data_IF_052326085727
#
_entry.id   IF_052326085727
#
_cell.length_a   1.000
_cell.length_b   1.000
_cell.length_c   1.000
_cell.angle_alpha   90.00
_cell.angle_beta   90.00
_cell.angle_gamma   90.00
#
_symmetry.space_group_name_H-M   'P 1'
#
loop_
_entity.id
_entity.type
_entity.pdbx_description
1 polymer ?
#
# COMPACT_ATOMS: atom_id res chain seq x y z
N UNK A 1 15.47 -12.08 -12.89
CA UNK A 1 15.37 -11.18 -14.23
C UNK A 1 15.31 -9.45 -14.19
N UNK A 2 14.07 -9.19 -12.83
CA UNK A 2 13.74 -7.50 -12.76
C UNK A 2 14.68 -6.85 -12.31
N UNK A 3 15.59 -7.36 -11.10
CA UNK A 3 16.65 -6.15 -10.77
C UNK A 3 17.07 -5.38 -12.11
N UNK A 4 17.75 -6.09 -13.45
CA UNK A 4 18.26 -5.78 -14.14
C UNK A 4 17.07 -4.59 -14.89
N UNK A 5 16.20 -5.18 -14.97
CA UNK A 5 15.36 -4.28 -16.01
C UNK A 5 15.24 -2.52 -15.38
N UNK A 6 14.86 -2.67 -13.39
CA UNK A 6 15.43 -1.52 -12.78
C UNK A 6 16.37 -1.00 -13.34
N UNK A 7 17.41 -1.53 -13.24
CA UNK A 7 19.08 -0.54 -13.50
C UNK A 7 18.78 -0.04 -15.18
N UNK A 8 18.38 -0.45 -16.10
CA UNK A 8 18.08 -0.38 -17.71
C UNK A 8 17.19 0.75 -17.63
N UNK A 9 15.73 0.44 -17.22
CA UNK A 9 14.53 1.23 -17.27
C UNK A 9 15.40 3.00 -16.28
N UNK A 10 15.91 2.99 -15.24
CA UNK A 10 16.68 3.97 -14.45
C UNK A 10 17.72 4.88 -15.03
N UNK A 11 18.73 4.14 -16.04
CA UNK A 11 19.52 4.51 -16.79
C UNK A 11 19.06 5.23 -18.21
N UNK A 12 18.06 4.75 -18.62
CA UNK A 12 17.13 5.07 -19.63
C UNK A 12 16.50 6.95 -19.59
N UNK A 13 16.10 6.29 -18.07
CA UNK A 13 14.87 7.46 -17.72
C UNK A 13 16.03 8.97 -17.31
N UNK A 14 17.03 8.49 -16.53
CA UNK A 14 18.02 9.64 -16.18
C UNK A 14 18.74 10.13 -17.82
N UNK A 15 18.79 9.40 -18.65
CA UNK A 15 19.09 9.80 -20.18
C UNK A 15 18.43 10.63 -20.75
N UNK A 16 17.09 9.73 -20.78
CA UNK A 16 15.81 11.24 -21.30
C UNK A 16 15.75 12.22 -20.38
N UNK A 17 15.83 12.20 -19.30
CA UNK A 17 16.07 13.98 -18.63
C UNK A 17 17.16 14.61 -18.87
N UNK A 18 18.10 14.41 -19.00
CA UNK A 18 19.77 14.82 -19.40
C UNK A 18 19.67 15.44 -20.86
N UNK A 19 19.23 14.80 -21.84
CA UNK A 19 18.91 15.06 -23.03
C UNK A 19 17.83 15.72 -23.66
N UNK A 20 16.48 15.97 -22.02
CA UNK A 20 15.10 16.85 -22.60
C UNK A 20 16.04 18.32 -21.50
N UNK A 21 16.77 17.82 -20.74
CA UNK A 21 17.52 19.60 -20.17
C UNK A 21 18.39 20.32 -20.83
N UNK A 22 19.07 19.31 -21.97
CA UNK A 22 19.64 20.26 -22.95
C UNK A 22 18.60 21.04 -23.72
N UNK A 23 17.34 20.70 -23.89
CA UNK A 23 16.51 22.02 -25.07
C UNK A 23 15.82 22.27 -24.04
N UNK A 24 15.22 22.40 -22.41
CA UNK A 24 14.65 23.25 -21.29
C UNK A 24 15.85 22.79 -20.16
N UNK A 25 15.89 23.59 -19.67
CA UNK A 25 16.92 23.50 -18.44
C UNK A 25 15.92 23.65 -17.14
N UNK A 26 14.50 23.50 -17.43
CA UNK A 26 13.50 23.34 -15.93
C UNK A 26 13.27 21.59 -16.19
N UNK A 27 13.29 21.02 -17.33
CA UNK A 27 13.65 19.66 -17.15
C UNK A 27 14.33 18.94 -15.60
N UNK A 28 15.64 19.49 -15.26
CA UNK A 28 15.94 19.35 -14.22
C UNK A 28 14.95 19.26 -13.23
N UNK A 29 13.88 20.37 -12.91
CA UNK A 29 13.06 19.97 -11.42
C UNK A 29 12.84 18.76 -12.05
N UNK A 30 12.04 17.45 -12.81
CA UNK A 30 11.93 16.25 -13.03
C UNK A 30 12.66 15.37 -11.77
N UNK A 31 13.78 15.69 -11.65
CA UNK A 31 15.06 15.50 -10.88
C UNK A 31 14.97 14.83 -9.42
N UNK A 32 14.33 15.88 -8.75
CA UNK A 32 13.39 16.21 -7.17
C UNK A 32 12.73 14.97 -7.62
N UNK A 33 11.70 14.57 -8.12
CA UNK A 33 10.77 13.46 -7.71
C UNK A 33 11.42 11.85 -8.17
N UNK A 34 12.47 12.15 -9.39
CA UNK A 34 13.10 10.75 -9.78
C UNK A 34 14.02 9.93 -9.33
N UNK A 35 14.76 11.46 -8.91
CA UNK A 35 16.25 11.09 -7.56
C UNK A 35 16.12 10.47 -6.63
N UNK A 36 15.12 11.16 -5.66
CA UNK A 36 14.36 9.79 -4.51
C UNK A 36 13.99 8.56 -4.96
N UNK A 37 13.83 8.14 -5.99
CA UNK A 37 12.78 7.22 -6.54
C UNK A 37 13.92 6.29 -6.80
N UNK A 38 15.39 6.73 -7.29
CA UNK A 38 16.26 6.12 -8.07
C UNK A 38 17.13 5.93 -7.19
N UNK A 39 17.78 6.65 -5.63
CA UNK A 39 17.98 6.47 -4.67
C UNK A 39 17.68 5.01 -3.95
N UNK A 40 16.41 5.43 -3.60
CA UNK A 40 15.05 4.51 -2.87
C UNK A 40 15.25 3.08 -3.52
N UNK A 41 15.32 3.00 -4.42
CA UNK A 41 15.94 1.59 -5.27
C UNK A 41 17.00 1.28 -5.34
N UNK A 42 17.98 2.11 -5.23
CA UNK A 42 19.28 1.63 -5.00
C UNK A 42 19.45 0.91 -3.90
N UNK A 43 19.10 1.60 -2.57
CA UNK A 43 18.82 1.33 -1.05
C UNK A 43 18.25 -0.18 -1.31
N UNK A 44 17.06 -0.23 -1.87
CA UNK A 44 16.41 -1.56 -1.84
C UNK A 44 17.38 -2.83 -2.47
N UNK A 45 17.90 -2.59 -3.50
CA UNK A 45 19.21 -3.34 -4.42
C UNK A 45 20.14 -3.83 -3.84
N UNK A 46 20.62 -3.02 -2.57
CA UNK A 46 21.45 -3.19 -1.38
C UNK A 46 21.14 -3.51 -0.23
N UNK A 47 20.36 -3.47 0.35
CA UNK A 47 19.66 -4.29 1.24
C UNK A 47 19.81 -6.05 1.13
N UNK A 48 19.92 -6.73 2.50
CA UNK A 48 19.95 -7.47 2.79
C UNK A 48 18.65 -8.65 2.67
N UNK A 49 18.24 -7.68 4.30
CA UNK A 49 17.19 -8.29 4.55
C UNK A 49 15.65 -8.53 4.29
N UNK A 50 15.19 -7.87 2.95
CA UNK A 50 13.96 -8.11 2.46
C UNK A 50 14.34 -8.79 0.85
N UNK A 51 14.33 -10.01 0.71
CA UNK A 51 14.38 -10.63 -0.27
C UNK A 51 13.42 -10.30 -1.49
N UNK A 52 12.29 -9.68 -0.67
CA UNK A 52 10.99 -9.50 -2.16
C UNK A 52 11.85 -7.86 -2.82
N UNK A 53 11.90 -6.89 -1.49
CA UNK A 53 12.43 -5.74 -2.10
C UNK A 53 13.72 -6.22 -3.10
N UNK A 54 14.69 -6.76 -2.65
CA UNK A 54 16.07 -6.92 -3.72
C UNK A 54 15.61 -6.93 -4.95
N UNK A 55 14.55 -7.96 -5.06
CA UNK A 55 14.75 -8.54 -6.61
C UNK A 55 13.03 -7.71 -7.51
N UNK A 56 12.26 -6.91 -6.65
CA UNK A 56 11.70 -5.34 -6.83
C UNK A 56 11.91 -4.53 -6.24
N UNK A 57 12.91 -3.90 -6.42
CA UNK A 57 13.28 -2.32 -5.86
C UNK A 57 11.93 -1.61 -6.17
N UNK A 58 11.87 -0.71 -5.56
CA UNK A 58 10.51 0.55 -5.67
C UNK A 58 9.23 -0.16 -5.64
N UNK A 59 9.34 -0.59 -6.52
CA UNK A 59 7.40 -1.86 -6.98
C UNK A 59 7.48 -3.23 -5.84
N UNK A 60 8.42 -3.46 -4.58
CA UNK A 60 8.05 -4.30 -3.59
C UNK A 60 7.61 -3.65 -2.29
N UNK A 61 7.88 -2.55 -2.71
CA UNK A 61 6.74 -1.69 -1.47
C UNK A 61 5.49 -1.50 -1.65
N UNK A 62 4.81 -1.82 -2.69
CA UNK A 62 3.47 -1.78 -2.52
C UNK A 62 2.71 -3.04 -2.26
N UNK A 63 3.28 -4.34 -2.23
CA UNK A 63 3.27 -5.26 -1.57
C UNK A 63 2.81 -4.81 -0.47
N UNK A 64 3.89 -4.78 0.96
CA UNK A 64 4.06 -4.44 2.26
C UNK A 64 2.87 -3.18 2.40
N UNK A 65 2.74 -2.33 1.79
CA UNK A 65 1.30 -1.13 1.94
C UNK A 65 0.29 -1.75 1.84
N UNK A 66 -0.36 -3.19 1.03
CA UNK A 66 -1.20 -3.61 0.57
C UNK A 66 -1.30 -4.70 1.99
N UNK A 67 -0.18 -5.11 2.56
CA UNK A 67 -0.44 -6.11 3.81
C UNK A 67 -0.67 -5.03 4.92
N UNK A 68 -0.38 -3.92 4.83
CA UNK A 68 -0.93 -3.01 6.34
C UNK A 68 -2.58 -2.48 6.18
N UNK A 69 -3.03 -2.46 4.90
CA UNK A 69 -4.38 -2.02 4.33
C UNK A 69 -5.32 -3.00 4.33
N UNK A 70 -5.02 -4.40 4.27
CA UNK A 70 -5.22 -5.76 3.71
C UNK A 70 -6.26 -5.83 4.98
N UNK A 71 -6.19 -5.51 6.39
CA UNK A 71 -6.74 -5.86 7.74
C UNK A 71 -8.36 -4.83 7.40
N UNK A 72 -8.21 -3.85 7.21
CA UNK A 72 -8.98 -2.76 7.16
C UNK A 72 -10.04 -3.34 6.18
N UNK A 73 -9.18 -3.58 5.13
CA UNK A 73 -10.27 -4.13 4.27
C UNK A 73 -11.07 -5.17 4.44
N UNK A 74 -10.70 -5.75 4.87
CA UNK A 74 -11.26 -6.95 5.70
C UNK A 74 -12.35 -7.01 6.33
N UNK A 75 -11.84 -6.00 7.16
CA UNK A 75 -13.25 -5.97 8.66
C UNK A 75 -14.19 -4.68 8.38
N UNK A 76 -14.34 -3.81 6.81
CA UNK A 76 -14.84 -2.91 6.94
C UNK A 76 -15.88 -3.37 5.29
N UNK A 77 -14.90 -4.09 4.68
CA UNK A 77 -15.26 -3.93 3.23
C UNK A 77 -16.22 -5.72 2.76
N UNK A 78 -15.32 -6.73 3.79
CA UNK A 78 -15.51 -7.78 3.03
C UNK A 78 -16.47 -9.20 4.69
N UNK A 79 -15.91 -8.28 5.97
CA UNK A 79 -16.63 -8.90 6.91
C UNK A 79 -17.95 -8.37 7.16
N UNK A 80 -18.55 -9.43 7.27
CA UNK A 80 -19.97 -9.47 7.18
C UNK A 80 -20.23 -9.82 8.69
N UNK A 81 -21.48 -9.38 9.70
CA UNK A 81 -21.70 -8.85 10.43
C UNK A 81 -21.55 -10.13 11.78
N UNK A 82 -21.22 -11.12 10.97
CA UNK A 82 -22.06 -12.86 11.81
C UNK A 82 -20.54 -13.58 11.15
N UNK A 83 -19.66 -13.11 10.33
CA UNK A 83 -18.31 -13.91 9.53
C UNK A 83 -17.22 -13.78 11.09
N UNK A 84 -17.56 -12.33 11.89
CA UNK A 84 -16.00 -12.15 12.35
C UNK A 84 -15.80 -13.07 13.60
N UNK A 85 -14.58 -13.76 13.91
CA UNK A 85 -14.23 -14.82 14.97
C UNK A 85 -13.00 -13.44 15.79
N UNK A 86 -13.21 -13.90 16.80
CA UNK A 86 -13.75 -14.74 17.80
C UNK A 86 -14.73 -14.17 18.38
N UNK A 87 -15.64 -12.70 18.00
CA UNK A 87 -16.32 -12.26 18.31
C UNK A 87 -17.55 -11.22 16.95
N UNK A 88 -18.42 -11.52 16.62
CA UNK A 88 -19.60 -10.98 16.01
C UNK A 88 -19.53 -9.39 16.01
N UNK A 89 -19.32 -8.72 14.72
CA UNK A 89 -19.69 -7.32 14.48
C UNK A 89 -21.46 -6.85 15.46
N UNK A 90 -21.83 -7.63 15.27
CA UNK A 90 -23.55 -7.93 15.81
C UNK A 90 -23.32 -7.77 17.41
N UNK A 91 -22.74 -9.02 18.16
CA UNK A 91 -22.61 -9.18 19.69
C UNK A 91 -21.78 -7.98 19.98
N UNK A 92 -20.90 -7.21 19.30
CA UNK A 92 -20.24 -6.28 19.46
C UNK A 92 -21.37 -4.84 20.02
N UNK A 93 -21.84 -4.87 18.80
CA UNK A 93 -22.71 -3.27 18.57
C UNK A 93 -23.76 -3.57 19.57
N UNK A 94 -24.54 -4.80 19.67
CA UNK A 94 -25.29 -4.62 21.27
C UNK A 94 -24.81 -4.55 22.80
N UNK A 95 -23.77 -5.02 22.65
CA UNK A 95 -22.69 -4.41 24.01
C UNK A 95 -22.83 -3.09 24.26
N UNK A 96 -22.57 -2.64 23.24
CA UNK A 96 -22.11 -0.93 23.20
C UNK A 96 -23.37 -0.20 23.51
N UNK A 97 -24.48 -0.83 22.49
CA UNK A 97 -25.88 -0.18 23.09
C UNK A 97 -26.78 -0.27 24.23
N UNK A 98 -26.07 -1.44 24.85
CA UNK A 98 -26.54 -1.76 26.39
C UNK A 98 -25.75 -0.99 27.34
N UNK A 99 -24.55 -0.87 26.80
CA UNK A 99 -23.34 0.14 27.60
C UNK A 99 -24.64 1.62 27.63
N UNK A 100 -24.64 1.89 26.96
CA UNK A 100 -25.29 3.63 26.36
C UNK A 100 -26.87 3.37 26.81
N UNK A 101 -26.90 2.78 27.40
CA UNK A 101 -28.21 2.43 27.88
C UNK A 101 -29.82 3.24 26.92
N UNK A 102 -29.19 2.80 25.51
CA UNK A 102 -30.08 2.85 24.29
C UNK A 102 -30.51 1.56 23.95
N UNK A 103 -32.02 1.87 23.00
CA UNK A 103 -32.79 0.70 22.77
C UNK A 103 -32.26 -0.58 21.88
N UNK A 104 -31.32 -1.69 22.26
CA UNK A 104 -31.30 -3.50 22.45
C UNK A 104 -31.76 -3.73 21.22
N UNK A 105 -32.84 -3.33 21.20
CA UNK A 105 -33.60 -4.64 20.32
C UNK A 105 -33.32 -3.82 18.68
N UNK A 106 -33.27 -4.87 18.30
CA UNK A 106 -33.21 -4.97 16.34
C UNK A 106 -34.16 -5.80 15.71
N UNK A 107 -35.23 -5.07 14.92
CA UNK A 107 -36.41 -5.82 14.16
C UNK A 107 -35.92 -7.07 13.56
N UNK A 108 -36.34 -8.44 13.71
CA UNK A 108 -36.16 -9.70 13.05
C UNK A 108 -36.41 -9.43 11.60
N UNK A 109 -35.30 -10.18 10.84
CA UNK A 109 -35.53 -10.06 8.80
C UNK A 109 -34.62 -8.62 7.87
N UNK A 110 -34.01 -7.93 9.19
CA UNK A 110 -33.57 -6.80 8.09
C UNK A 110 -31.70 -7.34 7.89
N UNK A 111 -31.25 -8.25 8.73
CA UNK A 111 -29.91 -9.42 8.67
C UNK A 111 -30.01 -10.62 8.31
N UNK A 112 -29.00 -11.07 7.40
CA UNK A 112 -29.09 -12.71 6.35
C UNK A 112 -27.50 -12.80 6.34
#
# INVERSE_FOLDING_TARGET
MVRRWFFVVSAVLLVCIGLAALVNPAALWSLVVVGPLFALGLYDCFQTRHTILRNFPVVGHGRYFMEIVRPEIQQYFIESNVDAFPIEREFRSLVYRRAKGVLDTVPFGTQR
#
